data_IF_656972866846
#
_entry.id   IF_656972866846
#
_cell.length_a   1.000
_cell.length_b   1.000
_cell.length_c   1.000
_cell.angle_alpha   90.00
_cell.angle_beta   90.00
_cell.angle_gamma   90.00
#
_symmetry.space_group_name_H-M   'P 1'
#
loop_
_entity.id
_entity.type
_entity.pdbx_description
1 polymer ?
#
# COMPACT_ATOMS: atom_id res chain seq x y z
N UNK A 1 -16.36 -25.15 10.73
CA UNK A 1 -15.65 -25.79 11.99
C UNK A 1 -14.82 -26.67 11.42
N UNK A 2 -13.45 -27.01 11.59
CA UNK A 2 -12.94 -28.21 11.26
C UNK A 2 -11.84 -27.49 10.32
N UNK A 3 -10.85 -26.95 10.66
CA UNK A 3 -9.30 -27.15 10.56
C UNK A 3 -8.41 -25.97 11.70
N UNK A 4 -8.57 -25.82 12.90
CA UNK A 4 -7.65 -25.43 13.96
C UNK A 4 -7.33 -26.89 14.55
N UNK A 5 -6.22 -26.72 15.00
CA UNK A 5 -5.39 -27.90 15.49
C UNK A 5 -4.25 -28.36 14.80
N UNK A 6 -2.94 -28.14 14.19
CA UNK A 6 -1.78 -29.57 14.76
C UNK A 6 -0.96 -28.29 14.72
N UNK A 7 0.58 -28.69 15.43
CA UNK A 7 0.60 -28.61 16.90
C UNK A 7 1.93 -28.42 17.27
N UNK A 8 1.90 -27.92 18.37
CA UNK A 8 3.16 -27.57 19.24
C UNK A 8 3.79 -28.90 19.46
N UNK A 9 5.38 -28.62 18.58
CA UNK A 9 6.09 -29.68 18.90
C UNK A 9 7.94 -29.12 19.08
N UNK A 10 8.15 -28.90 20.14
CA UNK A 10 10.07 -28.32 20.50
C UNK A 10 10.69 -29.58 19.89
N UNK A 11 12.18 -29.50 19.33
CA UNK A 11 13.44 -29.69 19.89
C UNK A 11 14.21 -28.73 19.19
N UNK A 12 15.32 -28.60 20.12
CA UNK A 12 16.54 -27.99 19.55
C UNK A 12 17.95 -28.55 19.00
N UNK A 13 18.61 -28.16 17.98
CA UNK A 13 19.72 -28.10 18.04
C UNK A 13 19.90 -27.74 16.56
N UNK A 14 20.93 -27.29 15.83
CA UNK A 14 22.25 -26.70 16.17
C UNK A 14 22.51 -25.82 15.12
N UNK A 15 23.70 -24.63 15.19
CA UNK A 15 24.47 -23.94 14.44
C UNK A 15 24.61 -24.69 12.30
N UNK A 16 24.48 -23.44 12.15
CA UNK A 16 24.96 -23.32 11.00
C UNK A 16 25.07 -22.10 9.90
N UNK A 17 26.32 -21.02 10.62
CA UNK A 17 26.47 -19.95 9.26
C UNK A 17 25.85 -19.38 8.81
N UNK A 18 25.74 -17.55 9.00
CA UNK A 18 25.52 -16.55 8.80
C UNK A 18 26.17 -17.08 7.30
N UNK A 19 25.48 -16.71 6.06
CA UNK A 19 26.09 -16.43 4.64
C UNK A 19 25.43 -15.28 4.22
N UNK A 20 25.87 -13.81 4.34
CA UNK A 20 25.79 -12.68 3.61
C UNK A 20 25.07 -13.16 2.16
N UNK A 21 24.66 -12.39 1.77
CA UNK A 21 23.70 -12.02 -0.19
C UNK A 21 22.51 -12.30 -0.19
N UNK A 22 21.67 -11.17 0.12
CA UNK A 22 20.78 -10.89 -0.45
C UNK A 22 20.34 -9.36 -0.47
N UNK A 23 20.61 -8.90 -1.68
CA UNK A 23 20.22 -7.63 -2.74
C UNK A 23 19.07 -7.29 -3.00
N UNK A 24 18.14 -8.04 -1.84
CA UNK A 24 16.81 -8.00 -2.10
C UNK A 24 16.89 -6.35 -1.28
N UNK A 25 16.31 -5.23 -1.53
CA UNK A 25 15.73 -3.91 -1.08
C UNK A 25 14.89 -4.45 0.28
N UNK A 26 14.94 -4.76 1.30
CA UNK A 26 14.19 -4.81 2.17
C UNK A 26 13.29 -3.64 2.48
N UNK A 27 12.15 -3.88 1.75
CA UNK A 27 11.09 -2.40 1.73
C UNK A 27 10.37 -2.53 3.24
N UNK A 28 11.08 -1.82 3.91
CA UNK A 28 10.93 -1.35 5.59
C UNK A 28 9.41 -0.73 5.90
N UNK A 29 8.25 -1.76 6.35
CA UNK A 29 7.29 -0.96 6.51
C UNK A 29 7.62 -0.34 7.84
N UNK A 30 8.45 -1.03 8.43
CA UNK A 30 8.53 -0.28 9.93
C UNK A 30 9.74 0.13 10.25
N UNK A 31 10.10 1.34 9.99
CA UNK A 31 11.40 1.81 10.22
C UNK A 31 12.01 0.94 11.38
N UNK A 32 10.89 1.32 12.66
CA UNK A 32 12.01 0.84 14.13
C UNK A 32 12.33 -0.49 13.69
N UNK A 33 12.19 -1.40 12.74
CA UNK A 33 12.50 -2.53 12.23
C UNK A 33 13.79 -2.29 11.94
N UNK A 34 14.70 -1.26 11.48
CA UNK A 34 15.92 -1.44 11.15
C UNK A 34 17.07 -1.16 12.55
N UNK A 35 18.02 -1.86 12.47
CA UNK A 35 19.03 -1.46 13.26
C UNK A 35 19.24 -0.09 13.46
N UNK A 36 19.48 0.02 14.80
CA UNK A 36 19.01 1.92 15.52
C UNK A 36 20.56 2.14 15.09
N UNK A 37 20.86 2.57 13.62
CA UNK A 37 22.48 3.22 13.67
C UNK A 37 22.33 5.05 14.43
N UNK A 38 23.34 4.93 15.05
CA UNK A 38 23.46 6.28 15.85
C UNK A 38 22.94 7.21 15.32
N UNK A 39 21.58 7.90 15.96
CA UNK A 39 21.63 9.03 15.26
C UNK A 39 23.08 9.96 14.92
N UNK A 40 23.01 10.07 13.86
CA UNK A 40 23.80 11.36 13.49
C UNK A 40 23.12 12.59 14.13
N UNK A 41 23.60 13.33 14.61
CA UNK A 41 23.18 14.84 15.20
C UNK A 41 23.75 15.67 14.69
N UNK A 42 24.83 15.63 14.36
CA UNK A 42 25.35 16.29 13.20
C UNK A 42 25.40 16.52 11.51
N UNK A 43 24.68 15.38 11.14
CA UNK A 43 24.57 15.15 9.80
C UNK A 43 22.53 14.80 9.89
N UNK A 44 21.74 15.45 9.62
CA UNK A 44 20.62 15.26 9.49
C UNK A 44 19.86 15.39 8.01
N UNK A 45 18.86 14.65 7.85
CA UNK A 45 17.93 15.14 6.38
C UNK A 45 16.74 16.24 7.11
N UNK A 46 16.14 16.89 6.21
CA UNK A 46 15.20 17.84 6.57
C UNK A 46 14.01 16.88 7.10
N UNK A 47 13.15 17.73 8.44
CA UNK A 47 12.25 16.56 8.78
C UNK A 47 10.78 17.46 8.49
N UNK A 48 10.10 17.03 7.87
CA UNK A 48 8.53 17.49 8.18
C UNK A 48 7.71 17.42 9.34
N UNK A 49 7.78 19.35 9.67
CA UNK A 49 7.09 19.10 11.20
C UNK A 49 5.50 19.51 10.96
N UNK A 50 5.27 19.43 9.79
CA UNK A 50 3.57 20.24 9.60
C UNK A 50 3.57 20.28 8.09
N UNK A 51 2.62 19.44 7.68
CA UNK A 51 1.66 19.05 6.60
C UNK A 51 0.71 19.97 6.57
N UNK A 52 0.23 21.16 5.79
CA UNK A 52 -1.13 21.26 6.09
C UNK A 52 -2.22 20.88 5.17
N UNK A 53 -3.05 20.37 5.43
CA UNK A 53 -4.15 19.30 4.24
C UNK A 53 -4.46 20.11 3.23
N UNK A 54 -4.00 20.05 1.82
CA UNK A 54 -4.57 20.74 0.64
C UNK A 54 -6.26 20.13 0.58
N UNK A 55 -6.13 21.57 0.11
CA UNK A 55 -7.95 21.70 -0.02
C UNK A 55 -8.75 21.07 -0.91
N UNK A 56 -9.26 19.97 -1.06
CA UNK A 56 -9.83 19.90 -2.50
C UNK A 56 -10.67 20.27 -3.10
N UNK A 57 -10.23 20.59 -4.76
CA UNK A 57 -10.78 21.31 -5.83
C UNK A 57 -12.23 21.12 -5.50
N UNK A 58 -12.65 22.01 -5.61
CA UNK A 58 -14.59 21.64 -6.04
C UNK A 58 -15.04 21.32 -7.00
N UNK A 59 -14.83 21.17 -8.51
CA UNK A 59 -14.59 20.58 -9.44
C UNK A 59 -14.55 19.13 -9.32
N UNK A 60 -13.37 18.61 -8.71
CA UNK A 60 -13.10 17.30 -9.14
C UNK A 60 -14.09 16.78 -7.54
N UNK A 61 -14.79 17.05 -6.66
CA UNK A 61 -15.19 16.78 -5.74
C UNK A 61 -16.68 16.34 -5.88
N UNK A 62 -17.31 17.03 -7.09
CA UNK A 62 -18.84 17.39 -7.72
C UNK A 62 -18.70 16.44 -8.75
N UNK A 63 -17.46 16.03 -8.94
CA UNK A 63 -17.42 14.71 -9.98
C UNK A 63 -16.88 13.25 -9.69
N UNK A 64 -16.69 13.20 -8.54
CA UNK A 64 -15.97 12.19 -8.02
C UNK A 64 -14.69 11.81 -8.26
N UNK A 65 -14.23 12.74 -8.66
CA UNK A 65 -12.92 12.64 -9.86
C UNK A 65 -11.33 12.57 -8.28
N UNK A 66 -10.97 11.33 -8.48
CA UNK A 66 -9.56 11.33 -7.56
C UNK A 66 -8.44 11.69 -8.02
N UNK A 67 -6.83 11.84 -7.55
CA UNK A 67 -5.96 12.07 -8.21
C UNK A 67 -4.37 12.16 -7.54
N UNK A 68 -3.82 12.31 -8.15
CA UNK A 68 -2.39 12.31 -7.26
C UNK A 68 -1.45 13.33 -7.63
N UNK A 69 -1.05 13.87 -6.98
CA UNK A 69 0.00 15.27 -7.84
C UNK A 69 1.95 14.93 -6.85
N UNK A 70 2.79 14.75 -7.94
CA UNK A 70 3.97 14.89 -7.21
C UNK A 70 4.86 16.14 -7.46
N UNK A 71 5.49 16.86 -6.41
CA UNK A 71 5.49 18.43 -5.99
C UNK A 71 6.82 17.58 -5.62
N UNK A 72 7.72 18.44 -6.47
CA UNK A 72 9.47 18.86 -6.41
C UNK A 72 9.58 20.20 -5.47
N UNK A 73 10.04 20.34 -4.48
CA UNK A 73 10.59 21.76 -3.69
C UNK A 73 11.43 21.56 -3.04
N UNK A 74 12.27 22.85 -2.45
CA UNK A 74 13.75 22.79 -1.53
C UNK A 74 13.03 23.39 -0.08
N UNK A 75 14.14 23.61 0.85
CA UNK A 75 13.87 23.44 2.22
C UNK A 75 15.02 24.30 2.45
N UNK A 76 14.55 25.68 2.97
CA UNK A 76 15.75 26.56 3.42
C UNK A 76 16.36 26.19 4.54
N UNK A 77 17.73 26.75 4.80
CA UNK A 77 17.96 26.73 6.57
C UNK A 77 17.06 27.52 7.51
N UNK A 78 16.31 28.02 7.20
CA UNK A 78 15.50 28.45 8.32
C UNK A 78 14.34 27.46 8.43
N UNK A 79 13.94 26.24 7.46
CA UNK A 79 12.96 25.53 7.54
C UNK A 79 11.63 25.64 6.68
N UNK A 80 11.82 26.85 5.71
CA UNK A 80 11.07 27.26 5.07
C UNK A 80 10.71 26.81 3.82
N UNK A 81 9.74 26.16 2.82
CA UNK A 81 9.39 25.26 1.76
C UNK A 81 9.61 26.47 0.68
N UNK A 82 10.41 26.67 -0.37
CA UNK A 82 10.35 27.94 -1.56
C UNK A 82 10.91 26.84 -2.59
N UNK A 83 10.42 27.61 -3.72
CA UNK A 83 10.55 26.64 -5.31
C UNK A 83 9.63 25.46 -5.03
N UNK A 84 8.37 25.36 -5.08
CA UNK A 84 7.87 24.63 -5.22
C UNK A 84 7.00 24.09 -7.08
N UNK A 85 7.38 23.21 -7.38
CA UNK A 85 7.01 22.69 -8.50
C UNK A 85 6.45 21.64 -8.84
N UNK A 86 5.19 21.07 -9.52
CA UNK A 86 4.53 19.50 -9.96
C UNK A 86 5.56 19.47 -11.25
N UNK A 87 6.00 18.11 -11.09
CA UNK A 87 6.43 17.32 -11.52
C UNK A 87 5.87 16.90 -12.87
N UNK A 88 4.43 16.11 -11.98
CA UNK A 88 3.69 14.86 -12.34
C UNK A 88 2.35 14.97 -11.21
N UNK A 89 1.61 14.83 -12.42
CA UNK A 89 -0.29 15.15 -12.02
C UNK A 89 -1.12 14.20 -12.64
N UNK A 90 -1.60 13.36 -11.78
CA UNK A 90 -2.79 12.69 -12.91
C UNK A 90 -3.75 13.48 -13.43
N UNK A 91 -4.49 14.73 -12.46
CA UNK A 91 -5.07 15.76 -13.05
C UNK A 91 -4.63 16.79 -12.64
N UNK A 92 -4.54 17.50 -13.51
CA UNK A 92 -4.27 19.28 -13.27
C UNK A 92 -5.16 20.13 -12.48
N UNK A 93 -6.11 19.81 -12.16
CA UNK A 93 -7.46 20.16 -11.25
C UNK A 93 -6.45 20.34 -10.11
N UNK A 94 -5.62 19.26 -9.37
CA UNK A 94 -5.30 19.21 -8.25
C UNK A 94 -4.14 19.86 -7.87
N UNK A 95 -3.16 20.50 -8.98
CA UNK A 95 -2.02 21.19 -8.92
C UNK A 95 -1.98 22.83 -8.12
N UNK A 96 -2.78 23.46 -8.05
CA UNK A 96 -3.14 24.11 -7.14
C UNK A 96 -3.31 24.26 -5.73
N UNK A 97 -3.97 23.10 -5.53
CA UNK A 97 -4.50 22.70 -4.24
C UNK A 97 -2.63 22.12 -3.66
N UNK A 98 -2.35 21.15 -4.07
CA UNK A 98 -1.71 20.83 -4.00
C UNK A 98 -0.13 21.86 -3.80
N UNK A 99 0.52 22.41 -4.47
CA UNK A 99 1.14 23.81 -4.58
C UNK A 99 1.41 24.05 -3.21
N UNK A 100 -0.35 24.65 -3.05
CA UNK A 100 -0.78 25.51 -1.50
C UNK A 100 -0.33 24.85 -0.46
N UNK A 101 -0.49 23.79 -0.61
CA UNK A 101 -0.45 22.72 0.54
C UNK A 101 1.68 23.09 0.77
N UNK A 102 1.92 22.27 -0.11
CA UNK A 102 3.34 22.70 0.07
C UNK A 102 4.25 23.45 0.22
N UNK A 103 3.63 24.55 0.08
CA UNK A 103 4.12 26.10 -0.22
C UNK A 103 3.78 26.62 1.45
N UNK A 104 3.28 25.89 2.35
CA UNK A 104 2.44 26.58 3.73
C UNK A 104 2.96 25.08 4.81
N UNK A 105 3.82 24.35 4.28
CA UNK A 105 4.29 23.01 5.48
C UNK A 105 5.72 23.83 6.30
N UNK A 106 5.62 23.45 7.16
CA UNK A 106 6.65 23.29 8.02
C UNK A 106 8.11 22.26 8.03
N UNK A 107 9.32 22.71 8.02
CA UNK A 107 10.58 21.60 8.41
C UNK A 107 11.38 21.76 9.49
N UNK A 108 11.76 21.19 9.70
CA UNK A 108 13.38 21.20 10.36
C UNK A 108 14.44 21.50 9.23
N UNK A 109 14.83 22.49 9.45
CA UNK A 109 15.97 22.43 7.52
C UNK A 109 17.16 20.82 8.11
N UNK A 110 17.79 20.55 6.76
CA UNK A 110 18.72 19.77 7.01
C UNK A 110 19.80 20.44 7.85
N UNK A 111 20.73 19.59 8.14
CA UNK A 111 21.95 19.78 8.78
C UNK A 111 22.89 19.08 8.58
N UNK A 112 24.41 20.20 8.76
CA UNK A 112 25.35 19.02 8.31
C UNK A 112 26.47 19.69 8.99
N UNK A 113 27.41 19.21 9.97
CA UNK A 113 28.03 19.05 10.57
C UNK A 113 27.42 20.15 11.56
N UNK A 114 26.19 20.17 12.17
CA UNK A 114 25.19 20.55 13.06
C UNK A 114 25.30 22.15 12.29
N UNK A 115 25.23 22.53 11.43
CA UNK A 115 24.87 23.93 10.60
C UNK A 115 23.87 23.89 10.13
N UNK A 116 22.58 24.25 9.79
CA UNK A 116 21.32 24.21 8.59
C UNK A 116 21.76 23.93 7.56
N UNK A 117 21.43 23.63 6.43
CA UNK A 117 21.59 24.10 5.08
C UNK A 117 20.59 23.74 4.01
N UNK A 118 20.63 24.13 2.94
CA UNK A 118 19.84 24.58 1.91
C UNK A 118 19.53 23.10 1.51
N UNK A 119 18.04 22.39 1.85
CA UNK A 119 17.75 21.06 0.94
C UNK A 119 16.79 20.84 -0.48
N UNK A 120 17.48 20.55 -1.48
CA UNK A 120 16.94 20.69 -2.62
C UNK A 120 16.79 19.72 -3.11
N UNK A 121 15.64 20.03 -4.22
CA UNK A 121 14.54 19.12 -4.76
C UNK A 121 13.70 17.83 -4.14
N UNK A 122 13.53 18.04 -2.87
CA UNK A 122 12.45 16.88 -2.12
C UNK A 122 11.93 16.89 -2.45
N UNK A 123 11.19 15.52 -2.59
CA UNK A 123 9.88 14.78 -3.10
C UNK A 123 8.73 15.08 -1.83
N UNK A 124 7.34 15.10 -2.42
CA UNK A 124 6.26 14.81 -1.82
C UNK A 124 5.21 14.53 -2.95
N UNK A 125 4.81 13.51 -2.60
CA UNK A 125 3.35 12.85 -3.31
C UNK A 125 1.76 13.28 -2.47
N UNK A 126 1.08 13.90 -3.05
CA UNK A 126 -0.03 14.51 -2.49
C UNK A 126 -1.06 13.24 -2.97
N UNK A 127 -1.61 12.57 -1.84
CA UNK A 127 -2.81 11.94 -3.07
C UNK A 127 -4.10 12.62 -2.22
N UNK A 128 -5.52 12.58 -3.33
CA UNK A 128 -6.64 13.40 -3.06
C UNK A 128 -7.68 11.90 -3.14
N UNK A 129 -7.77 11.52 -1.99
CA UNK A 129 -8.93 10.61 -2.00
C UNK A 129 -10.11 10.97 -1.70
N UNK A 130 -11.28 10.27 -2.33
CA UNK A 130 -12.70 10.63 -2.25
C UNK A 130 -13.33 10.16 -0.90
N UNK A 131 -14.10 11.01 -0.03
CA UNK A 131 -14.74 10.15 1.40
C UNK A 131 -16.00 9.12 0.94
N UNK A 132 -15.96 7.74 1.55
CA UNK A 132 -17.06 7.28 0.43
C UNK A 132 -16.82 6.67 -0.44
N UNK A 133 -15.62 6.78 -1.24
CA UNK A 133 -14.93 6.23 -2.41
C UNK A 133 -13.89 5.45 -2.53
N UNK A 134 -13.49 4.87 -1.51
CA UNK A 134 -12.11 4.47 -0.58
C UNK A 134 -12.24 2.47 -1.60
N UNK A 135 -13.12 2.25 -2.04
CA UNK A 135 -13.44 0.79 -2.34
C UNK A 135 -14.03 1.10 -4.02
N UNK A 136 -14.08 2.24 -4.85
CA UNK A 136 -13.88 2.77 -5.89
C UNK A 136 -12.77 2.35 -6.96
N UNK A 137 -13.23 1.67 -8.13
CA UNK A 137 -11.71 2.10 -8.83
C UNK A 137 -12.59 3.04 -10.24
N UNK A 138 -11.76 3.82 -10.63
CA UNK A 138 -11.91 4.50 -11.63
C UNK A 138 -11.04 4.33 -13.64
N UNK A 139 -12.57 3.22 -13.94
CA UNK A 139 -11.87 2.42 -14.93
C UNK A 139 -12.79 3.37 -16.10
N UNK A 140 -13.22 3.99 -16.01
CA UNK A 140 -13.70 4.76 -17.54
C UNK A 140 -15.08 4.61 -17.13
N UNK A 141 -15.70 5.87 -17.86
CA UNK A 141 -17.21 5.78 -17.54
C UNK A 141 -18.06 4.60 -18.01
N UNK A 142 -17.77 4.19 -19.49
CA UNK A 142 -18.24 3.40 -19.88
C UNK A 142 -18.30 1.90 -19.25
N UNK A 143 -17.17 1.50 -17.95
CA UNK A 143 -17.15 1.06 -17.76
C UNK A 143 -18.28 0.76 -16.20
N UNK A 144 -18.74 1.79 -15.47
CA UNK A 144 -19.37 2.14 -14.26
C UNK A 144 -20.69 1.28 -14.17
N UNK A 145 -21.33 0.79 -15.39
CA UNK A 145 -22.39 0.03 -14.91
C UNK A 145 -22.21 -1.61 -14.57
N UNK A 146 -20.96 -1.36 -15.58
CA UNK A 146 -20.14 -3.53 -14.98
C UNK A 146 -19.90 -3.20 -13.61
N UNK A 147 -19.07 -2.03 -12.76
CA UNK A 147 -18.76 -2.31 -11.74
C UNK A 147 -19.83 -2.11 -10.72
N UNK A 148 -20.88 -1.75 -10.86
CA UNK A 148 -21.96 -1.38 -10.39
C UNK A 148 -22.63 -3.13 -10.47
N UNK A 149 -22.74 -3.82 -11.05
CA UNK A 149 -23.38 -4.91 -11.33
C UNK A 149 -22.28 -6.30 -10.55
N UNK A 150 -20.99 -5.80 -10.95
CA UNK A 150 -20.03 -6.59 -10.13
C UNK A 150 -20.21 -6.38 -8.44
N UNK A 151 -20.28 -5.08 -8.13
CA UNK A 151 -20.47 -5.25 -6.39
C UNK A 151 -21.44 -5.47 -6.07
N UNK A 152 -22.66 -5.48 -7.17
CA UNK A 152 -24.44 -6.30 -6.83
C UNK A 152 -24.19 -7.96 -6.51
N UNK A 153 -23.54 -8.48 -7.59
CA UNK A 153 -22.88 -10.15 -7.75
C UNK A 153 -22.29 -10.65 -6.61
N UNK A 154 -21.17 -9.51 -5.96
CA UNK A 154 -20.24 -9.93 -5.10
C UNK A 154 -21.21 -9.81 -3.61
N UNK A 155 -21.98 -8.79 -3.39
CA UNK A 155 -23.08 -9.00 -2.51
C UNK A 155 -24.16 -10.16 -2.04
N UNK A 156 -24.61 -10.66 -3.36
CA UNK A 156 -25.51 -11.92 -3.42
C UNK A 156 -24.83 -12.71 -3.98
N UNK A 157 -23.81 -13.56 -4.66
CA UNK A 157 -22.95 -14.48 -5.14
C UNK A 157 -23.41 -14.72 -6.44
N UNK A 158 -24.45 -13.97 -6.67
CA UNK A 158 -24.51 -13.92 -8.56
C UNK A 158 -23.74 -13.10 -9.48
N UNK A 159 -22.81 -13.82 -9.65
CA UNK A 159 -21.35 -13.27 -10.67
C UNK A 159 -21.37 -13.62 -11.81
N UNK A 160 -22.06 -14.88 -12.20
CA UNK A 160 -22.10 -15.18 -13.28
C UNK A 160 -21.92 -14.46 -15.11
N UNK A 161 -23.65 -13.42 -14.52
CA UNK A 161 -23.63 -12.15 -15.85
C UNK A 161 -22.39 -11.61 -15.91
N UNK A 162 -21.68 -10.39 -15.16
CA UNK A 162 -20.71 -9.96 -14.88
C UNK A 162 -19.82 -10.54 -14.91
N UNK A 163 -19.46 -11.90 -14.82
CA UNK A 163 -18.04 -12.50 -15.59
C UNK A 163 -18.54 -13.05 -16.53
N UNK A 164 -19.37 -13.18 -17.83
CA UNK A 164 -19.35 -13.63 -18.81
C UNK A 164 -19.20 -11.78 -19.45
N UNK A 165 -19.67 -10.61 -19.14
CA UNK A 165 -19.43 -9.33 -19.48
C UNK A 165 -18.01 -9.03 -18.97
N UNK A 166 -17.24 -9.12 -18.35
CA UNK A 166 -15.50 -8.84 -18.17
C UNK A 166 -14.91 -9.65 -19.15
N UNK A 167 -15.46 -11.44 -19.64
CA UNK A 167 -14.72 -12.02 -20.18
C UNK A 167 -14.79 -11.83 -21.58
N UNK A 168 -15.97 -10.97 -22.15
CA UNK A 168 -15.95 -10.14 -23.58
C UNK A 168 -15.65 -9.38 -23.82
N UNK A 169 -15.31 -8.21 -22.54
CA UNK A 169 -14.31 -6.90 -22.83
C UNK A 169 -12.95 -7.24 -22.73
N UNK A 170 -12.50 -8.24 -21.66
CA UNK A 170 -10.81 -8.91 -22.00
C UNK A 170 -10.60 -9.50 -23.13
N UNK A 171 -11.59 -10.16 -23.63
CA UNK A 171 -10.95 -10.75 -25.28
C UNK A 171 -10.72 -9.41 -26.17
N UNK A 172 -11.05 -8.09 -25.65
CA UNK A 172 -10.84 -7.03 -26.69
C UNK A 172 -8.64 -6.43 -27.21
N UNK A 173 -8.78 -6.33 -28.28
CA UNK A 173 -7.35 -6.09 -28.31
C UNK A 173 -6.60 -4.75 -27.15
N UNK A 174 -7.90 -3.61 -28.00
CA UNK A 174 -7.43 -2.38 -27.91
C UNK A 174 -7.93 -1.98 -26.37
N UNK A 175 -7.64 -2.36 -25.10
CA UNK A 175 -8.32 -2.23 -23.75
C UNK A 175 -7.10 -1.14 -23.36
N UNK A 176 -7.50 0.00 -22.59
CA UNK A 176 -6.32 0.57 -21.82
C UNK A 176 -6.18 -0.25 -21.01
N UNK A 177 -4.70 -0.01 -20.74
CA UNK A 177 -3.84 -0.40 -19.38
C UNK A 177 -4.78 -0.44 -18.12
N UNK A 178 -5.70 0.74 -17.83
CA UNK A 178 -6.13 0.79 -16.11
C UNK A 178 -7.34 -0.30 -16.20
N UNK A 179 -8.02 0.38 -17.62
CA UNK A 179 -9.62 -0.75 -17.20
C UNK A 179 -8.95 -2.46 -17.79
N UNK A 180 -7.93 -2.93 -18.46
CA UNK A 180 -7.43 -4.08 -18.39
C UNK A 180 -6.99 -4.77 -16.89
N UNK A 181 -6.24 -3.91 -16.29
CA UNK A 181 -5.75 -3.89 -14.50
C UNK A 181 -6.87 -4.44 -13.79
N UNK A 182 -7.83 -3.43 -14.30
CA UNK A 182 -9.13 -3.28 -13.03
C UNK A 182 -10.60 -4.38 -13.64
N UNK A 183 -10.66 -5.11 -14.76
CA UNK A 183 -11.59 -5.94 -15.28
C UNK A 183 -10.81 -7.06 -14.61
N UNK A 184 -9.12 -7.72 -15.20
CA UNK A 184 -8.68 -9.01 -14.26
C UNK A 184 -9.24 -9.01 -12.71
N UNK A 185 -8.67 -8.04 -12.01
CA UNK A 185 -9.52 -7.50 -10.64
C UNK A 185 -10.41 -8.01 -10.29
N UNK A 186 -11.42 -7.29 -11.03
CA UNK A 186 -12.93 -7.42 -10.77
C UNK A 186 -13.26 -9.10 -10.88
N UNK A 187 -12.87 -9.61 -11.90
CA UNK A 187 -12.53 -11.15 -12.57
C UNK A 187 -12.22 -11.96 -11.10
N UNK A 188 -11.01 -11.57 -10.56
CA UNK A 188 -10.48 -12.18 -9.89
C UNK A 188 -11.33 -12.03 -8.33
N UNK A 189 -11.79 -11.11 -8.18
CA UNK A 189 -12.65 -10.99 -6.66
C UNK A 189 -14.29 -11.74 -6.83
N UNK A 190 -14.74 -11.71 -8.33
CA UNK A 190 -15.87 -12.33 -8.50
C UNK A 190 -15.66 -13.91 -8.31
N UNK A 191 -14.77 -14.92 -9.21
CA UNK A 191 -14.32 -16.22 -8.55
C UNK A 191 -14.34 -16.21 -7.20
N UNK A 192 -13.71 -15.68 -6.56
CA UNK A 192 -13.20 -15.79 -4.92
C UNK A 192 -14.52 -15.82 -4.08
N UNK A 193 -15.54 -15.09 -4.95
CA UNK A 193 -16.59 -14.99 -4.05
C UNK A 193 -17.64 -15.93 -3.86
N UNK A 194 -17.36 -16.61 -5.50
CA UNK A 194 -18.18 -18.47 -5.96
C UNK A 194 -17.04 -19.39 -5.46
N UNK A 195 -15.89 -18.95 -4.50
CA UNK A 195 -15.09 -20.01 -4.21
C UNK A 195 -14.64 -20.63 -5.19
N UNK A 196 -13.76 -20.20 -6.21
CA UNK A 196 -13.19 -20.88 -7.62
C UNK A 196 -11.69 -20.98 -6.66
N UNK A 197 -11.03 -21.95 -7.71
CA UNK A 197 -9.59 -22.39 -7.50
C UNK A 197 -8.87 -21.11 -7.44
N UNK A 198 -7.86 -21.52 -6.21
CA UNK A 198 -6.94 -20.07 -6.28
C UNK A 198 -5.54 -19.91 -7.23
N UNK A 199 -5.53 -21.14 -7.87
CA UNK A 199 -4.71 -20.92 -9.13
C UNK A 199 -5.03 -19.65 -9.88
N UNK A 200 -6.60 -20.10 -10.49
CA UNK A 200 -6.71 -19.58 -11.19
C UNK A 200 -7.06 -17.83 -10.92
N UNK A 201 -7.51 -17.58 -9.44
CA UNK A 201 -7.99 -16.24 -8.59
C UNK A 201 -6.24 -15.50 -8.97
N UNK A 202 -5.15 -16.22 -8.40
CA UNK A 202 -3.72 -15.36 -8.60
C UNK A 202 -3.45 -15.28 -9.83
N UNK A 203 -3.68 -16.24 -11.09
CA UNK A 203 -2.88 -16.31 -11.88
C UNK A 203 -3.82 -14.77 -12.63
N UNK A 204 -5.12 -14.39 -12.39
CA UNK A 204 -5.95 -12.91 -12.85
C UNK A 204 -4.67 -12.00 -11.74
N UNK A 205 -4.62 -12.18 -11.12
CA UNK A 205 -4.57 -10.78 -10.03
C UNK A 205 -2.76 -10.63 -10.66
N UNK A 206 -1.87 -11.50 -10.60
CA UNK A 206 -0.72 -10.83 -11.26
C UNK A 206 -0.79 -10.52 -12.48
N UNK A 207 -1.49 -11.28 -13.40
CA UNK A 207 -1.60 -10.32 -14.89
C UNK A 207 -2.07 -8.94 -14.84
N UNK A 208 -3.13 -8.98 -13.84
CA UNK A 208 -3.63 -7.47 -13.20
C UNK A 208 -2.37 -6.70 -12.66
N UNK A 209 -1.55 -6.91 -11.83
CA UNK A 209 -0.37 -6.24 -11.78
C UNK A 209 0.58 -6.10 -12.97
N UNK A 210 0.72 -6.56 -13.79
CA UNK A 210 1.39 -6.34 -15.14
C UNK A 210 1.10 -5.29 -15.94
N UNK A 211 -0.31 -4.83 -15.69
CA UNK A 211 -0.86 -4.07 -16.59
C UNK A 211 -0.92 -2.46 -15.32
N UNK A 212 -0.01 -2.52 -14.50
CA UNK A 212 -0.26 -1.35 -13.91
C UNK A 212 1.70 -0.51 -13.97
N UNK A 213 0.63 0.75 -14.45
CA UNK A 213 1.17 2.04 -15.51
C UNK A 213 1.97 2.63 -14.33
N UNK A 214 3.30 2.63 -13.90
CA UNK A 214 3.92 3.73 -13.01
C UNK A 214 4.89 4.41 -13.87
N UNK A 215 5.42 5.70 -13.90
CA UNK A 215 6.01 6.54 -14.72
C UNK A 215 7.32 6.79 -13.49
N UNK A 216 8.54 7.07 -14.22
CA UNK A 216 9.59 7.85 -13.18
C UNK A 216 9.51 9.03 -13.51
N UNK A 217 10.01 9.86 -12.64
CA UNK A 217 10.24 11.47 -12.35
C UNK A 217 11.03 11.55 -11.63
N UNK A 218 12.18 12.10 -12.50
CA UNK A 218 13.46 12.27 -12.07
C UNK A 218 13.49 13.52 -11.21
N UNK A 219 14.72 13.47 -10.34
CA UNK A 219 15.16 14.49 -9.32
C UNK A 219 16.05 14.60 -8.99
N UNK A 220 17.02 15.83 -8.52
CA UNK A 220 18.77 15.43 -8.02
C UNK A 220 18.62 14.75 -7.17
N UNK A 221 18.00 14.05 -6.42
CA UNK A 221 17.82 12.85 -5.56
C UNK A 221 17.41 11.56 -5.98
N UNK A 222 17.34 10.76 -7.08
CA UNK A 222 16.71 9.88 -7.88
C UNK A 222 15.64 9.98 -8.42
N UNK A 223 15.46 8.85 -9.21
CA UNK A 223 14.15 8.63 -9.86
C UNK A 223 12.88 8.00 -8.85
N UNK A 224 11.51 8.64 -9.29
CA UNK A 224 10.47 8.00 -8.20
C UNK A 224 9.86 7.57 -9.01
N UNK A 225 9.18 6.19 -9.09
CA UNK A 225 8.26 5.59 -9.47
C UNK A 225 6.69 6.36 -8.73
N UNK A 226 5.88 6.74 -9.27
CA UNK A 226 4.83 7.10 -9.62
C UNK A 226 3.33 6.50 -10.21
N UNK A 227 2.43 6.17 -9.63
CA UNK A 227 0.87 5.65 -10.23
C UNK A 227 0.03 6.20 -9.74
N UNK A 228 -1.17 6.76 -10.49
CA UNK A 228 -2.06 6.70 -10.15
C UNK A 228 -3.19 6.28 -9.37
N UNK A 229 -4.14 6.48 -8.67
CA UNK A 229 -5.21 6.19 -7.81
C UNK A 229 -5.78 4.71 -8.10
N UNK A 230 -6.04 4.73 -9.04
CA UNK A 230 -6.49 3.71 -9.47
C UNK A 230 -5.70 2.22 -9.28
N UNK A 231 -4.49 2.51 -10.04
CA UNK A 231 -3.39 1.83 -9.69
C UNK A 231 -2.96 1.09 -8.40
N UNK A 232 -2.67 2.19 -7.62
CA UNK A 232 -2.17 2.43 -6.46
C UNK A 232 -3.37 1.58 -5.41
N UNK A 233 -4.93 1.53 -5.80
CA UNK A 233 -5.89 0.83 -5.32
C UNK A 233 -6.03 -0.70 -5.59
N UNK A 234 -5.43 -0.97 -6.92
CA UNK A 234 -5.33 -2.33 -7.11
C UNK A 234 -4.27 -2.78 -6.93
N UNK A 235 -2.83 -2.01 -6.28
CA UNK A 235 -1.95 -2.98 -5.56
C UNK A 235 -2.16 -2.96 -4.72
N UNK A 236 -3.03 -2.26 -3.99
CA UNK A 236 -3.39 -2.80 -2.27
C UNK A 236 -3.99 -3.46 -2.68
N UNK A 237 -5.43 -3.66 -3.15
CA UNK A 237 -6.67 -4.29 -2.98
C UNK A 237 -6.02 -5.85 -3.48
N UNK A 238 -5.21 -6.16 -4.51
CA UNK A 238 -4.76 -7.06 -5.30
C UNK A 238 -3.82 -7.84 -4.41
N UNK A 239 -2.98 -6.66 -3.92
CA UNK A 239 -2.17 -7.47 -3.31
C UNK A 239 -2.30 -8.09 -2.01
N UNK A 240 -3.15 -7.52 -1.33
CA UNK A 240 -3.95 -8.37 -0.09
C UNK A 240 -4.58 -9.49 -0.18
N UNK A 241 -5.43 -9.64 -1.40
CA UNK A 241 -5.66 -10.97 -1.46
C UNK A 241 -5.11 -11.55 -1.71
N UNK A 242 -3.88 -11.33 -2.75
CA UNK A 242 -2.53 -12.76 -3.14
C UNK A 242 -2.15 -13.18 -2.18
N UNK A 243 -1.58 -12.12 -1.26
CA UNK A 243 -1.18 -12.25 0.14
C UNK A 243 -2.03 -13.28 1.09
N UNK A 244 -2.98 -13.20 0.93
CA UNK A 244 -4.19 -14.02 1.88
C UNK A 244 -4.18 -15.28 1.08
N UNK A 245 -3.67 -15.35 -0.10
CA UNK A 245 -4.14 -16.99 -1.15
C UNK A 245 -2.60 -17.65 -0.73
N UNK A 246 -1.53 -16.79 -1.00
CA UNK A 246 0.18 -17.22 -0.23
C UNK A 246 -0.34 -17.81 1.31
N UNK A 247 -0.77 -17.28 2.07
CA UNK A 247 -1.16 -17.23 3.15
C UNK A 247 -1.61 -18.75 3.49
N UNK A 248 -2.60 -19.17 3.03
CA UNK A 248 -3.75 -20.11 3.05
C UNK A 248 -2.46 -21.47 2.70
N UNK A 249 -1.75 -21.09 1.56
CA UNK A 249 -0.66 -21.97 0.92
C UNK A 249 0.41 -22.25 1.91
N UNK A 250 0.70 -21.94 3.54
CA UNK A 250 1.72 -21.09 4.10
C UNK A 250 2.83 -21.02 3.32
N UNK A 251 3.10 -20.35 2.29
CA UNK A 251 3.93 -20.01 1.63
C UNK A 251 4.46 -18.28 2.25
N UNK A 252 5.12 -18.34 2.81
CA UNK A 252 5.09 -17.22 3.66
C UNK A 252 5.80 -16.06 3.59
N UNK A 253 6.76 -16.33 2.81
CA UNK A 253 7.72 -15.63 2.15
C UNK A 253 7.14 -14.57 0.70
N UNK A 254 6.05 -15.08 0.29
CA UNK A 254 5.38 -14.65 -0.83
C UNK A 254 4.21 -13.80 -0.10
N UNK A 255 3.57 -14.24 0.51
CA UNK A 255 2.63 -13.48 1.24
C UNK A 255 3.03 -12.09 2.08
N UNK A 256 4.42 -12.51 2.51
CA UNK A 256 4.94 -11.26 3.31
C UNK A 256 5.51 -10.10 2.69
N UNK A 257 6.04 -10.90 0.83
CA UNK A 257 6.05 -9.53 0.17
C UNK A 257 4.77 -8.53 -0.36
N UNK A 258 3.62 -9.89 -0.52
CA UNK A 258 2.70 -9.64 -1.37
C UNK A 258 1.85 -8.48 -0.52
N UNK A 259 2.07 -8.31 0.86
CA UNK A 259 0.98 -7.91 1.97
C UNK A 259 2.29 -6.71 2.31
N UNK A 260 3.29 -6.68 2.48
CA UNK A 260 4.30 -5.33 2.20
C UNK A 260 4.03 -4.76 1.33
N UNK A 261 3.65 -4.73 -0.44
CA UNK A 261 3.83 -4.26 -1.22
C UNK A 261 2.36 -3.27 -0.97
N UNK A 262 1.51 -4.22 -0.70
CA UNK A 262 -0.18 -3.70 -0.72
C UNK A 262 -0.08 -2.24 0.26
N UNK A 263 0.29 -2.79 1.58
CA UNK A 263 0.26 -1.84 2.25
C UNK A 263 0.99 -0.83 2.46
N UNK A 264 2.34 -1.14 1.53
CA UNK A 264 3.12 0.48 0.84
C UNK A 264 2.79 1.36 0.03
N UNK A 265 2.18 0.09 -0.71
CA UNK A 265 1.20 1.24 -2.35
C UNK A 265 0.52 2.13 -1.42
N UNK A 266 -0.51 2.29 -0.25
CA UNK A 266 -1.35 2.93 0.21
C UNK A 266 -0.67 3.69 2.03
N UNK A 267 0.37 3.59 2.16
CA UNK A 267 0.90 4.01 3.35
C UNK A 267 1.07 5.43 3.24
N UNK A 268 0.81 6.74 4.32
CA UNK A 268 0.41 8.10 4.04
C UNK A 268 -1.05 8.47 3.01
N UNK A 269 -1.26 7.38 2.23
CA UNK A 269 -2.55 8.43 1.22
C UNK A 269 -3.73 8.90 2.20
N UNK A 270 -3.65 8.64 3.32
CA UNK A 270 -5.14 8.66 3.58
C UNK A 270 -6.28 7.53 3.50
N UNK A 271 -5.70 6.27 2.50
CA UNK A 271 -7.04 5.48 2.53
C UNK A 271 -6.93 4.93 3.54
N UNK A 272 -8.62 4.61 3.92
CA UNK A 272 -9.16 4.35 5.03
C UNK A 272 -9.82 2.59 4.26
N UNK A 273 -9.21 1.66 5.04
CA UNK A 273 -10.10 0.48 4.60
C UNK A 273 -9.77 -0.87 5.44
N UNK A 274 -11.67 -1.21 6.57
CA UNK A 274 -11.04 -2.43 7.40
C UNK A 274 -10.23 -3.86 6.37
N UNK A 275 -9.80 -3.57 5.05
CA UNK A 275 -8.65 -4.53 4.45
C UNK A 275 -7.49 -4.80 5.09
N UNK A 276 -6.71 -3.14 5.62
CA UNK A 276 -5.81 -3.18 6.46
C UNK A 276 -5.66 -4.17 7.63
N UNK A 277 -6.86 -4.10 8.59
CA UNK A 277 -6.99 -4.65 9.78
C UNK A 277 -6.10 -6.35 9.02
N UNK A 278 -6.93 -6.89 8.25
CA UNK A 278 -6.69 -8.41 7.59
C UNK A 278 -5.07 -8.18 7.40
N UNK A 279 -4.38 -7.42 6.22
CA UNK A 279 -3.55 -7.29 5.98
C UNK A 279 -2.54 -7.41 7.07
N UNK A 280 -2.45 -6.29 7.95
CA UNK A 280 -1.11 -6.46 9.03
C UNK A 280 -1.70 -7.53 9.98
N UNK A 281 -2.56 -8.07 10.39
CA UNK A 281 -2.55 -9.46 11.06
C UNK A 281 -2.30 -10.70 10.28
N UNK A 282 -2.00 -10.66 8.60
CA UNK A 282 -1.73 -11.83 7.75
C UNK A 282 -0.05 -11.62 7.70
N UNK A 283 0.21 -10.31 7.84
CA UNK A 283 1.79 -9.96 7.34
C UNK A 283 2.37 -10.58 8.72
N UNK A 284 1.78 -9.75 10.01
CA UNK A 284 2.45 -10.54 11.20
C UNK A 284 2.72 -11.92 11.60
N UNK A 285 1.95 -13.07 10.81
CA UNK A 285 1.74 -14.36 10.69
C UNK A 285 2.51 -14.66 9.94
N UNK A 286 2.93 -14.39 8.92
CA UNK A 286 3.71 -14.40 7.85
C UNK A 286 5.40 -14.28 8.47
N UNK A 287 5.35 -13.11 8.62
CA UNK A 287 6.53 -12.84 8.93
C UNK A 287 7.17 -13.80 10.32
N UNK A 288 6.24 -14.17 11.58
CA UNK A 288 6.35 -15.05 12.61
C UNK A 288 6.43 -16.22 11.90
N UNK A 289 6.36 -16.65 10.91
CA UNK A 289 6.81 -17.85 10.65
C UNK A 289 8.41 -18.19 9.61
N UNK A 290 8.71 -16.74 9.42
CA UNK A 290 10.26 -16.27 8.98
C UNK A 290 10.85 -15.88 10.12
N UNK A 291 10.40 -15.94 11.21
CA UNK A 291 11.31 -15.29 12.48
C UNK A 291 11.27 -14.15 12.50
N UNK A 292 11.04 -13.19 11.77
CA UNK A 292 11.31 -11.57 11.40
C UNK A 292 10.51 -10.97 12.52
N UNK A 293 11.08 -11.39 14.01
CA UNK A 293 10.35 -10.71 15.44
C UNK A 293 9.88 -9.11 15.44
N UNK A 294 10.64 -8.26 14.63
CA UNK A 294 9.98 -6.90 14.65
C UNK A 294 8.94 -6.44 13.61
N UNK A 295 9.12 -7.31 12.16
CA UNK A 295 7.76 -7.04 11.43
C UNK A 295 7.20 -7.66 11.62
N UNK A 296 6.88 -8.84 11.97
CA UNK A 296 5.66 -9.42 12.80
C UNK A 296 4.71 -8.57 14.16
N UNK A 297 5.60 -8.20 15.39
CA UNK A 297 5.44 -7.42 16.26
C UNK A 297 4.64 -6.26 16.08
N UNK A 298 5.32 -5.77 15.37
CA UNK A 298 5.33 -4.35 14.75
C UNK A 298 3.84 -4.68 13.92
N UNK A 299 3.52 -5.20 12.71
CA UNK A 299 2.28 -5.43 11.93
C UNK A 299 0.93 -6.00 13.25
N UNK A 300 1.15 -6.89 14.10
CA UNK A 300 0.23 -6.91 14.98
C UNK A 300 -0.19 -6.18 16.12
N UNK A 301 0.94 -4.96 16.40
CA UNK A 301 0.46 -3.97 16.62
C UNK A 301 -0.53 -2.87 16.39
N UNK A 302 0.14 -2.33 15.14
CA UNK A 302 -1.02 -1.58 13.76
C UNK A 302 -2.12 -2.69 13.78
N UNK A 303 -2.62 -3.70 13.73
CA UNK A 303 -3.39 -4.60 13.73
C UNK A 303 -4.68 -4.57 14.95
N UNK A 304 -3.77 -4.35 15.84
CA UNK A 304 -4.85 -3.98 17.33
C UNK A 304 -4.93 -2.92 17.13
N UNK A 305 -4.52 -1.61 17.14
CA UNK A 305 -4.82 -0.06 16.70
C UNK A 305 -6.29 -0.32 15.34
N UNK A 306 -6.14 -1.16 14.37
CA UNK A 306 -7.05 -1.07 13.53
C UNK A 306 -8.48 -1.83 14.07
N UNK A 307 -7.73 -2.91 14.95
CA UNK A 307 -9.26 -3.46 15.70
C UNK A 307 -9.82 -2.88 16.26
N UNK A 308 -9.57 -1.61 17.49
CA UNK A 308 -10.14 -0.92 17.95
C UNK A 308 -11.20 0.38 16.85
N UNK A 309 -10.01 0.73 16.57
CA UNK A 309 -10.91 1.71 15.58
C UNK A 309 -11.96 1.20 14.84
N UNK A 310 -11.92 0.29 14.34
CA UNK A 310 -13.19 -0.69 13.69
C UNK A 310 -14.08 -1.19 14.45
N UNK A 311 -13.79 -1.15 15.67
CA UNK A 311 -15.08 -2.33 16.28
C UNK A 311 -15.06 -3.58 16.46
N UNK A 312 -13.38 -4.23 16.22
CA UNK A 312 -13.14 -5.65 15.93
C UNK A 312 -12.09 -6.66 16.61
N UNK A 313 -12.45 -7.61 17.33
CA UNK A 313 -11.82 -8.37 17.88
C UNK A 313 -10.79 -8.58 17.54
N UNK A 314 -9.41 -8.27 17.95
CA UNK A 314 -8.40 -9.03 18.17
C UNK A 314 -8.44 -10.26 18.42
N UNK A 315 -7.58 -11.10 17.46
CA UNK A 315 -7.48 -12.77 17.97
C UNK A 315 -6.61 -12.97 18.97
N UNK A 316 -7.62 -13.77 20.27
CA UNK A 316 -6.75 -14.23 21.42
C UNK A 316 -6.04 -15.13 21.33
N UNK A 317 -5.73 -16.08 20.05
CA UNK A 317 -5.07 -17.29 19.73
C UNK A 317 -3.67 -16.35 19.50
N UNK A 318 -3.77 -14.83 19.15
CA UNK A 318 -2.32 -14.42 18.44
C UNK A 318 -1.73 -13.52 19.91
N UNK A 319 -2.19 -13.99 21.20
CA UNK A 319 -1.64 -13.24 22.38
C UNK A 319 -0.48 -13.78 22.80
N UNK A 320 -0.01 -15.06 22.41
CA UNK A 320 1.03 -15.68 23.43
C UNK A 320 2.45 -15.28 22.20
N UNK A 321 1.77 -15.60 20.24
CA UNK A 321 2.93 -15.44 19.57
C UNK A 321 3.12 -13.84 19.43
N UNK A 322 2.43 -13.03 20.06
CA UNK A 322 2.34 -12.03 20.05
C UNK A 322 3.72 -11.39 20.91
N UNK A 323 3.34 -11.42 22.08
CA UNK A 323 4.08 -11.77 23.33
C UNK A 323 5.60 -12.35 23.26
N UNK A 324 5.67 -13.40 22.24
CA UNK A 324 6.67 -13.79 21.53
C UNK A 324 7.67 -13.16 21.19
N UNK A 325 7.21 -12.88 19.89
CA UNK A 325 7.99 -11.66 18.68
C UNK A 325 8.25 -10.55 19.43
N UNK A 326 7.84 -9.95 20.53
CA UNK A 326 8.17 -8.68 21.21
C UNK A 326 9.13 -9.11 22.07
N UNK A 327 9.59 -10.30 22.82
CA UNK A 327 10.11 -10.84 23.57
C UNK A 327 12.07 -10.90 22.97
N UNK A 328 11.69 -10.88 21.59
CA UNK A 328 12.94 -11.38 20.38
C UNK A 328 13.29 -9.99 19.58
N UNK A 329 13.13 -9.04 20.23
CA UNK A 329 13.29 -7.70 19.30
C UNK A 329 14.21 -6.60 20.24
#
# INVERSE_FOLDING_TARGET
MKKLLLLLSLLLATNASAHSGDTGEHTHIFNQCETKEKIDTLNQPPVLLKLNAPKYPRKAQQKGIEGRVFVLFDVDEGGKVINPKVKWSENKVFDSSALKSISSSEYKPALENGKPILSKGLPYLITFLMQGSENKLELGSEFNNLVMKVKAGLRTGKVESPLKKIDSLLARENLEERARAGLLYLKALSLYTIKAPNEEIKSLLIESKQHYVKEIVQSETGGFLIQGVTFMKLQTFGGILLGQMYLDESSWQKAEKELSEAILASKGTGLKSQRFYQAYLQLGMASYNQQKWCLASKSWEEAKILAEEYQINFPEQLAEPFKYAQSKI
#
